data_IF_478141716850
#
_entry.id   IF_478141716850
#
_cell.length_a   1.000
_cell.length_b   1.000
_cell.length_c   1.000
_cell.angle_alpha   90.00
_cell.angle_beta   90.00
_cell.angle_gamma   90.00
#
_symmetry.space_group_name_H-M   'P 1'
#
loop_
_entity.id
_entity.type
_entity.pdbx_description
1 polymer ?
#
# COMPACT_ATOMS: atom_id res chain seq x y z
N UNK A 1 -4.90 13.37 25.97
CA UNK A 1 -5.63 13.41 24.73
C UNK A 1 -4.50 12.91 23.77
N UNK A 2 -4.49 11.95 22.77
CA UNK A 2 -3.66 11.46 22.13
C UNK A 2 -3.88 11.95 20.80
N UNK A 3 -2.38 12.26 20.13
CA UNK A 3 -2.69 11.96 19.09
C UNK A 3 -2.89 11.33 18.02
N UNK A 4 -3.16 10.77 18.05
CA UNK A 4 -3.32 9.15 17.44
C UNK A 4 -4.94 8.84 16.80
N UNK A 5 -5.53 8.29 15.43
CA UNK A 5 -6.26 8.26 15.37
C UNK A 5 -6.58 6.61 14.66
N UNK A 6 -7.30 5.92 15.19
CA UNK A 6 -7.27 4.48 14.26
C UNK A 6 -8.92 4.12 13.11
N UNK A 7 -8.62 4.18 11.99
CA UNK A 7 -9.88 4.07 11.03
C UNK A 7 -10.10 2.49 10.99
N UNK A 8 -11.00 2.17 10.94
CA UNK A 8 -11.41 0.46 9.83
C UNK A 8 -10.65 -0.51 10.47
N UNK A 9 -10.95 -0.46 11.85
CA UNK A 9 -10.13 -1.60 12.82
C UNK A 9 -10.93 -3.13 12.60
N UNK A 10 -10.23 -3.98 12.27
CA UNK A 10 -10.57 -5.21 12.40
C UNK A 10 -10.15 -5.36 13.48
N UNK A 11 -11.45 -5.92 14.32
CA UNK A 11 -10.98 -6.04 15.69
C UNK A 11 -10.93 -8.02 15.70
N UNK A 12 -11.35 -8.84 14.97
CA UNK A 12 -11.38 -10.08 14.68
C UNK A 12 -9.64 -10.58 14.26
N UNK A 13 -9.25 -9.51 13.61
CA UNK A 13 -7.38 -9.76 13.29
C UNK A 13 -6.97 -9.14 14.03
N UNK A 14 -7.32 -8.31 14.47
CA UNK A 14 -6.22 -7.05 15.56
C UNK A 14 -5.25 -6.50 14.84
N UNK A 15 -5.85 -5.49 13.82
CA UNK A 15 -5.46 -4.52 13.11
C UNK A 15 -6.32 -3.49 13.13
N UNK A 16 -5.75 -2.52 12.20
CA UNK A 16 -6.54 -1.11 11.76
C UNK A 16 -5.67 -0.96 10.04
N UNK A 17 -6.31 -0.39 9.45
CA UNK A 17 -6.25 -0.31 7.97
C UNK A 17 -5.42 0.87 7.88
N UNK A 18 -5.88 2.00 8.98
CA UNK A 18 -5.18 3.23 8.74
C UNK A 18 -4.73 3.67 9.69
N UNK A 19 -3.83 4.16 10.23
CA UNK A 19 -3.70 4.67 11.75
C UNK A 19 -3.25 6.71 11.54
N UNK A 20 -3.51 7.51 11.81
CA UNK A 20 -3.08 8.98 11.95
C UNK A 20 -2.09 8.80 12.79
N UNK A 21 -1.57 9.40 13.07
CA UNK A 21 -0.17 9.54 14.12
C UNK A 21 0.48 11.39 14.06
N UNK A 22 -0.20 11.88 14.76
CA UNK A 22 -0.17 13.85 14.32
C UNK A 22 -0.49 14.29 12.83
N UNK A 23 1.00 14.15 12.35
CA UNK A 23 0.84 14.72 10.61
C UNK A 23 0.84 13.39 9.72
N UNK A 24 1.20 12.42 10.33
CA UNK A 24 1.86 11.49 9.30
C UNK A 24 0.20 10.37 9.58
N UNK A 25 0.29 9.22 8.52
CA UNK A 25 -0.76 8.63 7.92
C UNK A 25 -0.13 7.24 7.62
N UNK A 26 0.01 6.23 8.41
CA UNK A 26 0.13 4.94 8.12
C UNK A 26 -0.75 3.52 7.61
N UNK A 27 -0.81 3.18 6.36
CA UNK A 27 -1.60 2.21 6.12
C UNK A 27 -1.11 1.07 6.50
N UNK A 28 -1.82 0.26 6.45
CA UNK A 28 -1.56 -1.05 6.12
C UNK A 28 -1.52 -1.75 5.03
N UNK A 29 -0.97 -2.99 5.02
CA UNK A 29 -0.88 -3.59 3.43
C UNK A 29 -2.51 -3.40 2.39
N UNK A 30 -1.98 -3.06 1.35
CA UNK A 30 -3.17 -2.45 0.18
C UNK A 30 -2.41 -3.88 -0.54
N UNK A 31 -3.55 -4.05 -1.02
CA UNK A 31 -3.45 -5.32 -2.13
C UNK A 31 -4.80 -4.82 -3.20
N UNK A 32 -4.99 -5.74 -4.17
CA UNK A 32 -6.29 -5.57 -5.26
C UNK A 32 -5.97 -6.78 -6.28
N UNK A 33 -6.92 -6.66 -6.94
CA UNK A 33 -6.89 -7.73 -8.39
C UNK A 33 -6.32 -9.09 -7.96
N UNK A 34 -6.49 -9.97 -6.62
CA UNK A 34 -5.53 -10.71 -6.49
C UNK A 34 -5.80 -11.97 -7.51
N UNK A 35 -5.07 -12.35 -8.14
CA UNK A 35 -4.80 -13.80 -9.51
C UNK A 35 -5.17 -13.26 -10.48
N UNK A 36 -5.49 -11.50 -10.45
CA UNK A 36 -4.55 -11.43 -11.62
C UNK A 36 -3.09 -11.24 -12.49
N UNK A 37 -3.20 -10.63 -13.11
CA UNK A 37 -1.49 -9.82 -13.65
C UNK A 37 -0.72 -9.44 -12.30
N UNK A 38 0.49 -9.87 -12.55
CA UNK A 38 0.87 -8.77 -11.31
C UNK A 38 1.06 -6.97 -11.70
N UNK A 39 0.76 -6.32 -12.97
CA UNK A 39 0.66 -4.99 -13.34
C UNK A 39 -0.84 -4.67 -12.71
N UNK A 40 -1.61 -5.72 -12.83
CA UNK A 40 -2.98 -5.75 -12.27
C UNK A 40 -2.93 -5.16 -11.06
N UNK A 41 -2.29 -6.41 -10.41
CA UNK A 41 -2.56 -6.16 -8.91
C UNK A 41 -1.80 -4.87 -8.26
N UNK A 42 -0.49 -4.44 -8.94
CA UNK A 42 0.10 -3.37 -8.61
C UNK A 42 -1.00 -1.86 -8.39
N UNK A 43 -1.23 -1.88 -9.70
CA UNK A 43 -2.43 -0.85 -9.88
C UNK A 43 -3.78 -1.03 -8.47
N UNK A 44 -4.20 -1.88 -9.04
CA UNK A 44 -5.36 -2.79 -7.21
C UNK A 44 -4.73 -2.12 -6.37
N UNK A 45 -3.34 -2.39 -5.75
CA UNK A 45 -2.74 -2.18 -4.22
C UNK A 45 -2.83 -0.51 -4.68
N UNK A 46 -2.46 0.09 -5.50
CA UNK A 46 -2.51 1.55 -5.47
C UNK A 46 -4.01 2.01 -5.26
N UNK A 47 -5.12 1.49 -6.19
CA UNK A 47 -6.26 1.64 -5.63
C UNK A 47 -6.84 1.68 -4.60
N UNK A 48 -6.79 0.69 -4.01
CA UNK A 48 -6.54 0.36 -2.51
C UNK A 48 -6.20 1.26 -1.82
N UNK A 49 -4.89 1.87 -2.20
CA UNK A 49 -4.39 3.01 -1.18
C UNK A 49 -4.87 4.32 -1.56
N UNK A 50 -4.99 4.47 -2.28
CA UNK A 50 -5.80 5.78 -3.08
C UNK A 50 -7.30 5.86 -2.34
N UNK A 51 -8.12 4.73 -2.22
CA UNK A 51 -8.81 4.72 -1.67
C UNK A 51 -9.24 5.21 -0.38
N UNK A 52 -8.30 3.86 0.35
CA UNK A 52 -7.99 5.16 1.86
C UNK A 52 -7.34 6.13 2.33
N UNK A 53 -6.74 6.40 1.47
CA UNK A 53 -5.88 7.51 1.63
C UNK A 53 -7.59 8.61 1.69
N UNK A 54 -8.27 9.02 0.64
CA UNK A 54 -9.13 9.42 0.31
C UNK A 54 -9.93 10.02 2.02
N UNK A 55 -10.22 8.59 2.95
CA UNK A 55 -10.93 8.57 3.66
C UNK A 55 -10.39 9.57 4.88
N UNK A 56 -9.26 9.95 4.55
CA UNK A 56 -8.64 10.81 5.68
C UNK A 56 -8.14 12.23 5.16
N UNK A 57 -8.67 11.95 3.69
CA UNK A 57 -8.58 13.80 2.72
C UNK A 57 -7.42 13.49 2.20
N UNK A 58 -6.40 12.54 2.05
CA UNK A 58 -4.99 12.75 1.31
C UNK A 58 -5.35 12.03 -0.31
N UNK A 59 -4.39 12.13 -1.28
CA UNK A 59 -3.78 11.54 -2.45
C UNK A 59 -2.52 10.80 -2.34
N UNK A 60 -2.37 10.14 -3.27
CA UNK A 60 -1.32 9.75 -3.58
C UNK A 60 0.19 10.35 -3.68
N UNK A 61 -0.17 11.88 -4.14
CA UNK A 61 1.00 12.46 -3.84
C UNK A 61 1.57 13.24 -2.45
N UNK A 62 0.78 12.51 -1.23
CA UNK A 62 1.58 12.99 0.05
C UNK A 62 2.15 11.32 0.72
N UNK A 63 2.67 11.02 -0.50
CA UNK A 63 2.50 9.61 -0.29
C UNK A 63 4.31 9.81 0.50
N UNK A 64 4.69 9.65 1.21
CA UNK A 64 6.24 9.73 1.02
C UNK A 64 7.12 8.20 2.04
N UNK A 65 6.61 7.14 1.67
CA UNK A 65 7.47 5.93 1.61
C UNK A 65 6.23 4.71 1.85
N UNK A 66 6.91 3.98 0.97
CA UNK A 66 6.32 2.64 0.37
C UNK A 66 7.26 1.39 0.78
N UNK A 67 6.70 0.41 1.41
CA UNK A 67 7.45 -0.94 1.24
C UNK A 67 6.35 -1.75 0.43
N UNK A 68 7.47 -2.18 -0.83
CA UNK A 68 6.63 -3.39 -1.61
C UNK A 68 7.44 -4.65 -1.68
N UNK A 69 6.08 -5.34 -0.81
CA UNK A 69 6.56 -6.72 -1.11
C UNK A 69 6.21 -7.56 -1.87
N UNK A 70 7.47 -8.35 -2.52
CA UNK A 70 6.18 -9.25 -4.22
C UNK A 70 7.29 -10.59 -3.97
N UNK A 71 6.46 -11.58 -4.34
CA UNK A 71 6.77 -13.08 -4.59
C UNK A 71 8.15 -12.79 -5.58
N UNK A 72 8.51 -12.33 -6.77
CA UNK A 72 9.12 -12.48 -7.52
C UNK A 72 9.72 -10.99 -8.30
N UNK A 73 10.63 -10.72 -7.48
CA UNK A 73 12.14 -9.71 -8.11
C UNK A 73 11.88 -8.95 -9.30
N UNK A 74 11.74 -10.12 -10.12
CA UNK A 74 12.31 -10.05 -11.90
C UNK A 74 10.80 -9.06 -12.35
N UNK A 75 9.98 -8.68 -11.47
CA UNK A 75 8.77 -8.27 -11.49
C UNK A 75 8.85 -6.56 -11.45
N UNK A 76 9.92 -6.37 -10.66
CA UNK A 76 10.24 -4.55 -10.03
C UNK A 76 10.03 -4.23 -11.67
N UNK A 77 10.43 -4.23 -12.84
CA UNK A 77 10.49 -3.08 -14.02
C UNK A 77 9.16 -3.02 -14.53
N UNK A 78 8.38 -3.46 -13.74
CA UNK A 78 6.44 -4.06 -14.02
C UNK A 78 5.96 -2.78 -12.92
N UNK A 79 6.11 -2.65 -11.94
CA UNK A 79 6.07 -2.14 -10.92
C UNK A 79 7.12 -0.94 -11.44
N UNK A 80 7.72 -0.45 -11.49
CA UNK A 80 8.54 1.35 -11.61
C UNK A 80 7.72 1.72 -12.96
N UNK A 81 7.36 0.81 -14.00
CA UNK A 81 6.49 1.16 -15.02
C UNK A 81 5.15 1.69 -14.39
N UNK A 82 4.26 1.21 -13.32
CA UNK A 82 3.38 1.46 -12.88
C UNK A 82 3.50 2.64 -11.79
N UNK A 83 4.65 2.91 -11.23
CA UNK A 83 4.71 3.51 -10.23
C UNK A 83 5.34 5.19 -10.98
N UNK A 84 5.37 5.18 -12.24
CA UNK A 84 5.55 6.26 -13.05
C UNK A 84 4.57 7.03 -13.14
N UNK A 85 3.56 5.57 -13.85
CA UNK A 85 2.32 6.49 -14.52
C UNK A 85 1.55 7.15 -13.06
N UNK A 86 1.24 6.23 -12.48
CA UNK A 86 0.75 6.54 -10.98
C UNK A 86 1.35 8.05 -10.05
N UNK A 87 2.34 7.83 -9.80
CA UNK A 87 3.19 9.18 -8.95
C UNK A 87 3.71 10.07 -9.76
N UNK A 88 3.60 10.00 -11.15
CA UNK A 88 3.63 10.92 -11.81
C UNK A 88 4.88 12.26 -11.49
N UNK A 89 6.30 11.49 -10.83
CA UNK A 89 7.09 12.38 -10.78
C UNK A 89 7.28 12.69 -9.23
N UNK A 90 6.31 12.64 -8.69
CA UNK A 90 6.23 12.89 -6.89
C UNK A 90 6.50 11.39 -6.24
N UNK A 91 7.61 10.63 -6.55
CA UNK A 91 7.52 9.52 -6.16
C UNK A 91 8.39 9.73 -4.59
N UNK A 92 7.43 8.14 -3.72
CA UNK A 92 7.75 8.26 -2.73
C UNK A 92 9.19 7.52 -2.44
N UNK A 93 9.85 7.44 -1.38
CA UNK A 93 11.10 6.72 -0.99
C UNK A 93 10.20 5.25 -0.82
N UNK A 94 11.51 4.60 -1.17
CA UNK A 94 10.86 3.41 -1.34
C UNK A 94 11.65 2.19 -0.78
N UNK A 95 11.15 0.74 -0.71
CA UNK A 95 11.92 -0.43 -0.20
C UNK A 95 10.95 -1.86 -0.91
N UNK A 96 11.85 -2.56 -1.91
CA UNK A 96 11.28 -3.75 -2.36
C UNK A 96 12.12 -4.73 -1.58
N UNK A 97 11.25 -5.71 -0.92
CA UNK A 97 11.65 -7.01 -0.52
C UNK A 97 10.78 -8.28 -1.09
N UNK A 98 11.40 -9.21 -1.21
CA UNK A 98 10.90 -10.32 -2.17
C UNK A 98 10.67 -11.69 -0.97
N UNK A 99 9.64 -11.93 -0.66
CA UNK A 99 8.95 -12.55 0.30
C UNK A 99 8.07 -13.39 0.06
N UNK A 100 7.92 -14.35 0.74
CA UNK A 100 6.25 -15.39 0.79
C UNK A 100 5.50 -14.50 1.94
N UNK A 101 4.09 -14.39 1.34
CA UNK A 101 3.23 -14.12 2.25
C UNK A 101 2.82 -14.75 3.01
N UNK A 102 2.77 -14.04 4.76
CA UNK A 102 1.81 -14.60 5.48
C UNK A 102 0.68 -14.41 5.17
N UNK A 103 -0.35 -13.32 4.60
CA UNK A 103 -1.33 -13.42 4.12
C UNK A 103 -1.61 -14.40 3.42
N UNK A 104 -3.25 -14.66 3.75
CA UNK A 104 -3.88 -15.73 3.03
C UNK A 104 -3.70 -15.72 1.53
N UNK A 105 -4.21 -14.58 1.22
CA UNK A 105 -4.39 -14.53 0.16
C UNK A 105 -3.24 -14.36 -0.94
N UNK A 106 -1.76 -14.94 -0.37
CA UNK A 106 -1.07 -15.52 -0.99
C UNK A 106 -1.09 -16.89 -1.57
N UNK A 107 -1.97 -17.64 -0.87
CA UNK A 107 -2.45 -18.80 -1.63
C UNK A 107 -3.13 -19.19 -2.71
N UNK A 108 -3.82 -17.29 -2.91
CA UNK A 108 -4.85 -17.30 -3.44
C UNK A 108 -4.52 -16.75 -4.84
N UNK A 109 -3.14 -16.51 -5.39
CA UNK A 109 -2.28 -15.99 -6.05
C UNK A 109 -1.93 -14.23 -5.84
N UNK A 110 -1.68 -13.83 -4.96
CA UNK A 110 -1.09 -12.77 -4.26
C UNK A 110 0.33 -12.69 -4.72
N UNK A 111 0.72 -11.79 -5.26
CA UNK A 111 1.95 -11.32 -5.83
C UNK A 111 2.52 -9.71 -5.50
N UNK A 112 1.96 -9.26 -4.90
CA UNK A 112 2.13 -8.03 -4.88
C UNK A 112 1.43 -7.54 -3.30
N UNK A 113 2.16 -6.89 -2.72
CA UNK A 113 1.77 -5.96 -1.19
C UNK A 113 2.32 -5.27 -1.07
N UNK A 114 1.21 -3.71 -0.99
CA UNK A 114 2.35 -2.50 -0.79
C UNK A 114 1.80 -2.37 0.40
N UNK A 115 2.73 -1.31 1.51
CA UNK A 115 2.30 -0.26 2.78
C UNK A 115 2.63 1.20 2.46
N UNK A 116 2.05 1.75 2.95
CA UNK A 116 2.53 3.25 2.52
C UNK A 116 2.57 3.88 4.37
N UNK A 117 3.35 5.32 4.29
CA UNK A 117 3.41 6.34 4.93
C UNK A 117 2.90 7.65 4.39
N UNK A 118 2.18 8.19 4.34
CA UNK A 118 1.43 9.77 4.02
C UNK A 118 1.67 10.97 5.12
N UNK A 119 2.09 12.00 4.19
CA UNK A 119 2.30 12.88 5.30
C UNK A 119 1.19 14.02 4.73
N UNK A 120 0.51 14.56 6.48
CA UNK A 120 -0.49 15.35 5.94
C UNK A 120 -0.63 16.77 5.27
N UNK A 121 1.12 17.44 5.75
CA UNK A 121 1.24 18.59 5.24
C UNK A 121 2.16 18.24 3.87
#
# INVERSE_FOLDING_TARGET
>A
MSGIKRHDINERNAWSEIVEAGDFVFLSFCVGNIGQSVEAQINGALDDMEARLAKVSLTLEQVVKVDVMMKDPWNIPIMEKVFQQRFKGKYPARKVISTEFAHKGGEDGLQVQIDAIAYRK
#
